data_IF_421814416735
#
_entry.id   IF_421814416735
#
_cell.length_a   1.000
_cell.length_b   1.000
_cell.length_c   1.000
_cell.angle_alpha   90.00
_cell.angle_beta   90.00
_cell.angle_gamma   90.00
#
_symmetry.space_group_name_H-M   'P 1'
#
loop_
_entity.id
_entity.type
_entity.pdbx_description
1 polymer ?
#
# COMPACT_ATOMS: atom_id res chain seq x y z
N UNK A 1 -13.37 -15.61 10.32
CA UNK A 1 -14.05 -14.74 11.46
C UNK A 1 -14.88 -13.52 10.60
N UNK A 2 -16.19 -13.26 10.75
CA UNK A 2 -16.89 -12.18 10.11
C UNK A 2 -16.43 -11.02 10.51
N UNK A 3 -16.74 -9.62 10.02
CA UNK A 3 -16.56 -8.39 10.17
C UNK A 3 -17.51 -8.57 11.38
N UNK A 4 -17.27 -7.31 12.20
CA UNK A 4 -17.92 -6.70 13.49
C UNK A 4 -19.40 -6.57 13.14
N UNK A 5 -19.87 -6.11 11.36
CA UNK A 5 -21.25 -5.74 11.17
C UNK A 5 -21.25 -6.84 10.07
N UNK A 6 -22.46 -7.59 10.68
CA UNK A 6 -23.30 -8.74 9.94
C UNK A 6 -24.06 -7.93 8.90
N UNK A 7 -24.86 -7.19 9.29
CA UNK A 7 -25.97 -5.92 8.61
C UNK A 7 -26.08 -4.41 8.88
N UNK A 8 -26.95 -3.53 8.48
CA UNK A 8 -26.29 -2.02 8.50
C UNK A 8 -26.71 -1.95 10.18
N UNK A 9 -27.43 -2.87 11.14
CA UNK A 9 -28.05 -2.03 12.14
C UNK A 9 -27.07 -2.17 13.15
N UNK A 10 -25.74 -3.12 12.98
CA UNK A 10 -24.70 -3.13 13.40
C UNK A 10 -23.69 -1.82 13.82
N UNK A 11 -23.61 -1.29 12.64
CA UNK A 11 -23.16 0.08 12.72
C UNK A 11 -24.13 1.07 13.74
N UNK A 12 -25.09 0.99 13.89
CA UNK A 12 -25.98 1.97 14.44
C UNK A 12 -25.92 2.90 16.14
N UNK A 13 -24.68 1.44 16.18
CA UNK A 13 -24.50 1.60 17.59
C UNK A 13 -22.50 2.32 18.04
N UNK A 14 -22.60 2.67 16.20
CA UNK A 14 -21.34 3.38 16.01
C UNK A 14 -21.06 5.08 16.56
N UNK A 15 -19.93 5.57 16.94
CA UNK A 15 -19.40 6.88 17.02
C UNK A 15 -20.06 7.68 15.79
N UNK A 16 -19.78 7.16 14.40
CA UNK A 16 -20.02 8.17 13.29
C UNK A 16 -21.40 8.35 13.32
N UNK A 17 -22.30 6.88 13.11
CA UNK A 17 -23.87 6.80 13.36
C UNK A 17 -24.39 7.68 14.10
N UNK A 18 -23.82 7.76 15.67
CA UNK A 18 -24.31 8.66 16.89
C UNK A 18 -24.81 9.52 16.51
N UNK A 19 -23.60 10.47 16.03
CA UNK A 19 -22.97 11.48 15.73
C UNK A 19 -23.97 11.91 14.58
N UNK A 20 -23.96 11.81 13.46
CA UNK A 20 -25.28 11.95 12.51
C UNK A 20 -26.32 12.01 12.57
N UNK A 21 -26.66 10.99 13.53
CA UNK A 21 -27.88 10.82 14.15
C UNK A 21 -28.68 11.79 15.26
N UNK A 22 -27.79 12.29 15.65
CA UNK A 22 -27.75 13.65 16.80
C UNK A 22 -28.16 15.33 15.50
N UNK A 23 -26.99 14.88 14.54
CA UNK A 23 -27.31 16.43 14.08
C UNK A 23 -28.62 16.55 13.64
N UNK A 24 -29.33 15.05 12.27
CA UNK A 24 -30.54 15.16 12.37
C UNK A 24 -31.32 15.46 13.29
N UNK A 25 -31.42 14.82 14.66
CA UNK A 25 -32.42 14.89 15.89
C UNK A 25 -32.36 16.52 16.34
N UNK A 26 -31.22 17.44 16.21
CA UNK A 26 -31.55 18.54 16.45
C UNK A 26 -31.61 19.45 15.44
N UNK A 27 -32.09 19.25 14.34
CA UNK A 27 -32.57 19.60 13.38
C UNK A 27 -31.95 20.38 12.59
N UNK A 28 -30.42 20.21 12.85
CA UNK A 28 -29.32 21.00 11.67
C UNK A 28 -29.29 20.58 10.51
N UNK A 29 -29.38 19.59 10.02
CA UNK A 29 -29.46 19.43 8.80
C UNK A 29 -30.90 19.61 7.75
N UNK A 30 -30.36 20.48 6.97
CA UNK A 30 -31.62 20.58 6.10
C UNK A 30 -31.57 19.72 4.75
N UNK A 31 -32.42 19.42 4.21
CA UNK A 31 -32.72 18.13 2.84
C UNK A 31 -31.55 19.00 1.87
N UNK A 32 -30.85 17.45 1.54
CA UNK A 32 -29.91 17.52 0.58
C UNK A 32 -28.45 18.04 1.67
N UNK A 33 -28.09 18.15 3.03
CA UNK A 33 -27.11 18.69 3.61
C UNK A 33 -25.98 19.78 2.58
N UNK A 34 -27.04 20.65 2.64
CA UNK A 34 -26.10 22.12 1.59
C UNK A 34 -24.69 22.27 2.53
N UNK A 35 -25.24 22.45 3.97
CA UNK A 35 -23.86 22.82 4.71
C UNK A 35 -22.69 21.94 5.13
N UNK A 36 -22.84 20.93 4.36
CA UNK A 36 -22.60 19.49 4.45
C UNK A 36 -22.27 19.19 6.02
N UNK A 37 -22.86 19.14 6.67
CA UNK A 37 -23.02 19.04 8.49
C UNK A 37 -22.61 17.10 8.38
N UNK A 38 -23.32 16.33 7.98
CA UNK A 38 -23.73 15.18 7.54
C UNK A 38 -22.25 14.38 6.76
N UNK A 39 -22.49 15.31 5.30
CA UNK A 39 -20.93 14.66 5.04
C UNK A 39 -19.81 15.02 5.27
N UNK A 40 -19.69 16.17 6.02
CA UNK A 40 -18.59 17.05 6.46
C UNK A 40 -17.94 15.96 8.31
N UNK A 41 -18.94 15.63 8.46
CA UNK A 41 -18.76 14.27 9.73
C UNK A 41 -18.46 12.99 9.38
N UNK A 42 -19.10 12.67 8.55
CA UNK A 42 -18.37 11.20 7.36
C UNK A 42 -16.84 11.23 7.31
N UNK A 43 -16.45 12.36 6.68
CA UNK A 43 -15.35 12.48 6.02
C UNK A 43 -14.55 13.01 7.28
N UNK A 44 -14.68 13.79 8.05
CA UNK A 44 -14.03 13.91 9.06
C UNK A 44 -13.45 12.76 9.79
N UNK A 45 -14.52 11.63 10.26
CA UNK A 45 -13.98 10.62 10.92
C UNK A 45 -13.65 9.41 9.71
N UNK A 46 -13.68 9.30 8.68
CA UNK A 46 -12.77 8.43 7.72
C UNK A 46 -11.21 8.84 7.58
N UNK A 47 -11.14 10.18 7.77
CA UNK A 47 -9.99 11.00 7.65
C UNK A 47 -9.05 10.35 9.07
N UNK A 48 -10.11 10.45 10.05
CA UNK A 48 -9.02 10.15 11.06
C UNK A 48 -8.97 8.66 11.26
N UNK A 49 -9.71 7.98 10.87
CA UNK A 49 -9.09 6.35 10.64
C UNK A 49 -7.90 6.36 10.19
N UNK A 50 -7.91 6.67 8.90
CA UNK A 50 -6.93 6.83 7.92
C UNK A 50 -5.54 7.26 8.61
N UNK A 51 -5.45 8.49 9.14
CA UNK A 51 -4.62 9.02 9.96
C UNK A 51 -4.09 7.93 11.56
N UNK A 52 -4.99 7.47 11.91
CA UNK A 52 -4.80 6.55 13.39
C UNK A 52 -3.88 5.00 12.58
N UNK A 53 -4.75 5.07 11.45
CA UNK A 53 -3.99 3.90 10.59
C UNK A 53 -2.95 3.62 10.18
N UNK A 54 -2.30 5.45 9.87
CA UNK A 54 -0.53 5.19 9.53
C UNK A 54 -0.64 5.60 8.12
N UNK A 55 -1.90 6.10 7.32
CA UNK A 55 -2.14 6.16 5.94
C UNK A 55 -1.71 7.89 5.34
N UNK A 56 -0.50 8.20 4.76
CA UNK A 56 -0.17 9.45 4.49
C UNK A 56 -1.07 9.67 3.00
N UNK A 57 -1.99 10.33 2.68
CA UNK A 57 -3.14 11.32 1.85
C UNK A 57 -2.63 12.13 1.25
N UNK A 58 -2.21 11.91 0.21
CA UNK A 58 -2.28 13.27 -0.87
C UNK A 58 -3.62 13.86 -1.07
N UNK A 59 -3.08 15.01 -1.98
CA UNK A 59 -4.68 15.76 -2.47
C UNK A 59 -5.81 15.07 -2.80
N UNK A 60 -5.38 13.82 -3.98
CA UNK A 60 -5.95 13.51 -4.57
C UNK A 60 -6.91 12.49 -3.79
N UNK A 61 -5.77 11.55 -2.40
CA UNK A 61 -6.67 10.94 -1.71
C UNK A 61 -7.72 11.39 -0.77
N UNK A 62 -7.43 12.99 -0.44
CA UNK A 62 -8.36 13.51 0.26
C UNK A 62 -9.85 13.68 -0.50
N UNK A 63 -9.84 14.15 -1.73
CA UNK A 63 -10.72 13.97 -2.32
C UNK A 63 -11.52 13.00 -2.71
N UNK A 64 -10.80 11.58 -2.41
CA UNK A 64 -11.44 10.01 -2.93
C UNK A 64 -12.08 10.08 -1.01
N UNK A 65 -11.97 10.52 -0.19
CA UNK A 65 -11.92 10.56 0.92
C UNK A 65 -13.45 11.10 1.02
N UNK A 66 -13.65 12.71 0.48
CA UNK A 66 -14.92 13.79 0.49
C UNK A 66 -15.76 12.92 -0.44
N UNK A 67 -15.72 12.27 -1.50
CA UNK A 67 -16.43 11.77 -2.40
C UNK A 67 -17.07 10.40 -1.62
N UNK A 68 -16.26 9.74 -0.80
CA UNK A 68 -16.71 8.41 -0.09
C UNK A 68 -17.52 8.64 1.02
N UNK A 69 -17.18 10.20 1.60
CA UNK A 69 -18.57 10.35 2.93
C UNK A 69 -19.77 11.30 2.31
N UNK A 70 -19.65 10.99 0.69
CA UNK A 70 -21.26 11.01 0.37
C UNK A 70 -22.04 10.19 0.58
N UNK A 71 -21.69 8.98 1.00
CA UNK A 71 -22.11 7.61 1.01
C UNK A 71 -22.85 7.32 2.47
N UNK A 72 -23.50 6.59 2.64
CA UNK A 72 -24.56 6.61 3.82
C UNK A 72 -23.69 6.36 4.95
N UNK A 73 -24.15 7.04 6.23
CA UNK A 73 -23.14 6.92 7.77
C UNK A 73 -22.72 5.31 7.70
N UNK A 74 -23.41 4.18 7.67
CA UNK A 74 -23.24 3.10 7.86
C UNK A 74 -22.65 2.34 7.02
N UNK A 75 -22.39 2.47 5.42
CA UNK A 75 -21.27 2.28 4.29
C UNK A 75 -20.06 2.72 4.86
N UNK A 76 -20.03 3.96 5.21
CA UNK A 76 -18.92 5.10 6.10
C UNK A 76 -18.07 4.24 6.91
N UNK A 77 -19.31 3.74 7.87
CA UNK A 77 -18.23 3.05 9.25
C UNK A 77 -17.76 2.02 8.77
N UNK A 78 -18.58 0.82 7.75
CA UNK A 78 -17.88 -0.31 7.22
C UNK A 78 -16.27 -0.16 7.05
N UNK A 79 -15.89 1.05 5.85
CA UNK A 79 -14.61 1.37 5.51
C UNK A 79 -13.95 1.88 6.71
N UNK A 80 -14.54 2.22 7.75
CA UNK A 80 -13.68 2.87 9.22
C UNK A 80 -13.29 1.60 9.63
N UNK A 81 -13.99 0.76 9.74
CA UNK A 81 -13.83 -0.42 10.40
C UNK A 81 -13.37 -1.62 9.71
N UNK A 82 -13.28 -1.25 8.57
CA UNK A 82 -11.98 -2.28 7.57
C UNK A 82 -10.69 -1.53 7.39
N UNK A 83 -10.20 -0.50 7.51
CA UNK A 83 -9.17 0.18 8.00
C UNK A 83 -8.34 -0.06 9.22
N UNK A 84 -9.60 0.00 10.29
CA UNK A 84 -8.86 -0.24 11.60
C UNK A 84 -8.41 -1.81 12.43
N UNK A 85 -9.42 -2.56 11.51
CA UNK A 85 -9.08 -3.92 11.39
C UNK A 85 -7.92 -4.27 11.25
N UNK A 86 -7.46 -3.49 9.53
CA UNK A 86 -6.78 -4.18 8.61
C UNK A 86 -5.33 -3.51 9.42
N UNK A 87 -5.34 -2.66 10.08
CA UNK A 87 -4.15 -2.00 10.71
C UNK A 87 -3.38 -2.47 11.90
N UNK A 88 -5.12 -3.10 12.62
CA UNK A 88 -4.15 -4.20 14.21
C UNK A 88 -4.00 -5.63 13.53
N UNK A 89 -4.53 -6.05 12.66
CA UNK A 89 -3.86 -7.12 11.40
C UNK A 89 -2.71 -7.27 11.78
N UNK A 90 -2.48 -6.50 10.77
CA UNK A 90 -0.66 -6.06 10.94
C UNK A 90 -0.06 -5.20 11.47
N UNK A 91 -0.37 -5.03 12.67
CA UNK A 91 0.26 -4.51 13.73
C UNK A 91 0.74 -5.66 14.81
N UNK A 92 -0.88 -7.09 14.42
CA UNK A 92 -0.44 -8.11 15.51
C UNK A 92 0.06 -8.95 14.55
N UNK A 93 -0.16 -9.08 13.22
CA UNK A 93 0.40 -10.24 12.20
C UNK A 93 1.99 -10.22 12.78
N UNK A 94 3.15 -9.14 12.96
CA UNK A 94 4.62 -8.57 12.81
C UNK A 94 4.96 -8.98 13.97
N UNK A 95 5.94 -9.58 13.92
CA UNK A 95 7.42 -9.61 14.37
C UNK A 95 7.91 -8.61 13.61
N UNK A 96 8.63 -7.31 14.11
CA UNK A 96 9.16 -6.50 13.29
C UNK A 96 10.69 -6.90 12.86
N UNK A 97 10.56 -7.89 12.23
CA UNK A 97 11.97 -8.51 11.36
C UNK A 97 11.40 -8.59 9.49
N UNK A 98 12.38 -7.58 8.97
CA UNK A 98 12.47 -8.00 7.62
C UNK A 98 14.22 -7.81 7.15
N UNK A 99 14.94 -8.74 6.93
CA UNK A 99 14.39 -9.96 7.03
C UNK A 99 15.77 -11.09 7.20
N UNK A 100 15.42 -12.37 7.25
CA UNK A 100 16.43 -13.24 7.49
C UNK A 100 17.53 -13.08 6.69
N UNK A 101 18.72 -12.60 6.58
CA UNK A 101 19.92 -12.08 5.82
C UNK A 101 20.12 -13.24 5.37
N UNK A 102 19.79 -14.46 4.67
CA UNK A 102 19.98 -15.39 3.96
C UNK A 102 19.33 -15.53 2.68
N UNK A 103 20.49 -15.81 1.84
CA UNK A 103 19.39 -16.73 0.17
C UNK A 103 18.22 -17.63 0.62
N UNK A 104 16.85 -17.21 0.07
CA UNK A 104 15.62 -17.76 0.13
C UNK A 104 15.67 -18.12 -1.20
N UNK A 105 14.05 -19.00 -1.46
CA UNK A 105 13.43 -19.13 -2.67
C UNK A 105 13.40 -17.55 -2.89
N UNK A 106 12.46 -17.65 -4.48
CA UNK A 106 12.01 -16.34 -5.06
C UNK A 106 10.86 -16.39 -4.35
N UNK A 107 9.80 -15.44 -3.80
CA UNK A 107 8.71 -15.27 -3.19
C UNK A 107 7.58 -15.13 -4.25
N UNK A 108 8.01 -14.68 -5.49
CA UNK A 108 7.03 -14.92 -6.46
C UNK A 108 7.01 -15.86 -7.72
N UNK A 109 8.30 -16.68 -7.67
CA UNK A 109 8.04 -17.72 -9.06
C UNK A 109 8.66 -19.29 -8.11
N UNK A 110 9.65 -19.11 -6.34
CA UNK A 110 9.84 -20.35 -6.04
C UNK A 110 10.92 -20.86 -6.67
N UNK A 111 11.95 -20.09 -7.24
CA UNK A 111 13.34 -20.06 -8.05
C UNK A 111 14.32 -20.00 -6.75
N UNK A 112 15.30 -21.13 -6.91
CA UNK A 112 16.26 -21.14 -5.75
C UNK A 112 17.18 -20.47 -6.07
N UNK A 113 18.11 -19.52 -4.97
CA UNK A 113 19.34 -18.99 -5.46
C UNK A 113 20.61 -19.37 -6.61
N UNK A 114 20.53 -18.67 -7.20
CA UNK A 114 21.32 -19.28 -8.19
C UNK A 114 20.81 -20.26 -9.80
N UNK A 115 19.41 -20.31 -9.73
CA UNK A 115 18.05 -20.38 -10.56
C UNK A 115 17.98 -19.73 -11.20
N UNK A 116 17.56 -19.67 -12.53
CA UNK A 116 16.62 -18.70 -13.09
C UNK A 116 15.47 -18.66 -13.27
N UNK A 117 14.94 -17.66 -13.17
CA UNK A 117 13.72 -17.28 -12.26
C UNK A 117 12.51 -17.56 -13.30
N UNK A 118 11.33 -18.24 -13.17
CA UNK A 118 9.97 -18.53 -13.96
C UNK A 118 9.55 -17.60 -14.99
N UNK A 119 9.27 -18.13 -15.77
CA UNK A 119 8.41 -17.37 -16.39
C UNK A 119 7.36 -16.15 -15.90
N UNK A 120 7.32 -15.17 -16.01
CA UNK A 120 6.26 -14.10 -16.06
C UNK A 120 6.02 -13.65 -14.44
N UNK A 121 7.38 -14.17 -13.36
CA UNK A 121 7.76 -13.71 -12.31
C UNK A 121 8.13 -12.20 -11.98
N UNK A 122 6.80 -11.60 -11.38
CA UNK A 122 6.89 -9.98 -10.67
C UNK A 122 8.39 -9.92 -10.38
N UNK A 123 9.01 -10.85 -9.38
CA UNK A 123 10.41 -10.08 -8.92
C UNK A 123 11.60 -10.61 -10.03
N UNK A 124 11.30 -11.06 -10.93
CA UNK A 124 12.56 -10.88 -12.25
C UNK A 124 12.93 -9.67 -12.35
N UNK A 125 14.24 -9.39 -12.47
CA UNK A 125 14.48 -8.07 -13.24
C UNK A 125 15.33 -8.64 -14.74
N UNK A 126 14.90 -7.59 -15.76
CA UNK A 126 15.39 -7.67 -17.16
C UNK A 126 17.03 -7.68 -16.94
N UNK A 127 17.88 -8.67 -17.32
CA UNK A 127 19.40 -8.76 -17.53
C UNK A 127 20.27 -7.27 -18.32
N UNK A 128 18.99 -6.64 -19.61
CA UNK A 128 19.52 -6.00 -19.95
C UNK A 128 19.28 -4.22 -19.43
N UNK A 129 18.19 -4.19 -19.19
CA UNK A 129 18.12 -2.72 -18.62
C UNK A 129 17.86 -2.69 -17.06
N UNK A 130 17.75 -3.94 -16.33
CA UNK A 130 17.23 -4.14 -14.91
C UNK A 130 16.41 -3.27 -14.28
N UNK A 131 15.02 -2.97 -15.36
CA UNK A 131 13.36 -2.91 -14.88
C UNK A 131 13.26 -4.66 -14.73
N UNK A 132 11.89 -4.35 -14.17
CA UNK A 132 11.31 -5.76 -13.83
C UNK A 132 10.73 -6.34 -15.40
N UNK A 133 11.29 -7.28 -15.20
CA UNK A 133 11.51 -8.35 -16.40
C UNK A 133 9.89 -8.32 -17.07
N UNK A 134 9.15 -8.48 -16.35
CA UNK A 134 7.65 -8.72 -16.34
C UNK A 134 7.01 -7.38 -17.13
N UNK A 135 7.40 -6.04 -17.02
CA UNK A 135 7.10 -4.96 -17.56
C UNK A 135 8.15 -4.17 -18.85
N UNK A 136 9.59 -5.10 -19.14
CA UNK A 136 10.17 -5.03 -19.60
C UNK A 136 9.91 -5.33 -21.32
N UNK A 137 9.78 -3.82 -21.75
CA UNK A 137 8.77 -4.34 -23.87
C UNK A 137 9.98 -4.88 -24.51
N UNK A 138 11.13 -3.75 -24.29
CA UNK A 138 12.01 -4.14 -24.86
C UNK A 138 12.86 -5.55 -25.31
N UNK A 139 13.04 -6.49 -24.26
CA UNK A 139 13.53 -7.72 -23.82
C UNK A 139 12.94 -8.58 -22.93
N UNK A 140 11.77 -9.10 -23.82
CA UNK A 140 10.71 -10.07 -23.33
C UNK A 140 11.08 -11.50 -23.00
N UNK A 141 12.19 -11.72 -23.34
CA UNK A 141 13.07 -12.81 -23.60
C UNK A 141 13.96 -13.82 -22.24
N UNK A 142 14.54 -12.55 -21.25
CA UNK A 142 15.74 -12.29 -20.76
C UNK A 142 15.48 -12.62 -19.04
N UNK A 143 15.78 -13.66 -18.22
CA UNK A 143 15.35 -13.72 -17.22
C UNK A 143 17.01 -13.37 -16.36
N UNK A 144 16.59 -12.94 -15.17
CA UNK A 144 18.23 -13.09 -14.52
C UNK A 144 17.99 -14.36 -13.41
N UNK A 145 19.23 -14.69 -12.64
CA UNK A 145 19.28 -15.10 -12.07
C UNK A 145 19.08 -15.27 -10.78
N UNK A 146 18.27 -16.10 -9.89
CA UNK A 146 18.02 -15.36 -8.82
C UNK A 146 19.04 -15.36 -7.70
N UNK A 147 19.72 -14.30 -7.33
CA UNK A 147 20.37 -14.12 -6.16
C UNK A 147 20.35 -14.78 -4.77
N UNK A 148 19.15 -15.11 -4.22
CA UNK A 148 18.33 -15.25 -2.85
C UNK A 148 18.43 -13.77 -2.28
N UNK A 149 18.29 -13.09 -2.74
CA UNK A 149 18.11 -11.52 -2.03
C UNK A 149 16.81 -10.72 -3.15
N UNK A 150 16.20 -10.13 -2.51
CA UNK A 150 15.24 -9.17 -3.47
C UNK A 150 15.73 -8.21 -4.20
N UNK A 151 15.32 -8.03 -5.46
CA UNK A 151 16.39 -6.93 -6.31
C UNK A 151 16.12 -5.64 -5.86
N UNK A 152 17.86 -5.11 -5.37
CA UNK A 152 18.26 -3.85 -4.92
C UNK A 152 18.47 -3.41 -3.72
N UNK A 153 17.70 -4.72 -2.90
CA UNK A 153 18.85 -5.08 -1.20
C UNK A 153 20.62 -4.93 -1.20
N UNK A 154 21.12 -5.38 -2.58
CA UNK A 154 22.39 -5.12 -2.09
C UNK A 154 23.10 -4.22 -2.28
N UNK A 155 22.31 -3.54 -3.18
CA UNK A 155 22.61 -1.90 -3.74
C UNK A 155 22.01 -1.16 -2.35
N UNK A 156 20.69 -1.01 -1.56
CA UNK A 156 20.44 -0.43 -0.67
C UNK A 156 21.40 -0.39 0.88
N UNK A 157 22.26 -1.87 0.53
CA UNK A 157 23.03 -2.19 1.91
C UNK A 157 24.51 -1.51 1.40
N UNK A 158 24.73 -1.78 0.22
CA UNK A 158 26.26 -0.92 -0.42
C UNK A 158 26.34 0.34 -0.17
N UNK A 159 25.19 0.80 -0.50
CA UNK A 159 24.89 2.75 -0.86
C UNK A 159 24.63 3.38 0.55
N UNK A 160 24.19 2.54 0.82
CA UNK A 160 23.46 3.27 2.70
C UNK A 160 22.56 4.23 2.22
N UNK A 161 21.62 3.41 1.24
CA UNK A 161 19.97 4.15 0.99
C UNK A 161 19.25 3.86 1.89
N UNK A 162 17.83 4.74 2.23
CA UNK A 162 16.73 4.43 3.14
C UNK A 162 15.89 3.50 3.07
N UNK A 163 15.80 3.19 1.87
CA UNK A 163 14.63 1.78 1.01
C UNK A 163 15.03 1.57 -0.19
N UNK A 164 14.21 0.53 -0.64
CA UNK A 164 14.29 -0.12 -2.05
C UNK A 164 13.46 1.46 -2.98
N UNK A 165 12.68 2.00 -2.59
CA UNK A 165 11.95 3.37 -2.83
C UNK A 165 13.05 4.52 -3.23
N UNK A 166 13.97 4.76 -2.51
CA UNK A 166 15.07 5.57 -2.23
C UNK A 166 15.95 5.09 -3.73
N UNK A 167 16.12 3.97 -3.85
CA UNK A 167 17.26 3.69 -4.54
C UNK A 167 16.27 3.87 -6.49
N UNK A 168 14.94 3.59 -6.49
CA UNK A 168 14.39 3.42 -7.53
C UNK A 168 14.02 5.18 -7.71
N UNK A 169 13.65 6.11 -7.21
CA UNK A 169 14.17 7.51 -7.41
C UNK A 169 15.32 7.96 -7.60
N UNK A 170 16.38 7.60 -6.93
CA UNK A 170 17.50 8.25 -7.71
C UNK A 170 18.10 7.35 -8.82
N UNK A 171 17.63 6.89 -9.15
CA UNK A 171 17.80 5.75 -10.39
C UNK A 171 16.93 6.64 -11.71
N UNK A 172 15.72 6.84 -11.22
CA UNK A 172 15.07 7.54 -12.34
C UNK A 172 15.50 9.10 -13.09
N UNK A 173 16.60 9.79 -11.41
CA UNK A 173 17.69 10.95 -11.42
C UNK A 173 18.50 10.96 -12.09
N UNK A 174 18.98 9.75 -12.60
CA UNK A 174 20.42 9.07 -13.25
C UNK A 174 21.14 9.10 -12.35
N UNK A 175 21.20 9.21 -11.29
CA UNK A 175 22.03 9.36 -9.89
C UNK A 175 22.94 7.41 -10.37
N UNK A 176 22.25 6.42 -10.32
CA UNK A 176 22.65 5.11 -10.98
C UNK A 176 22.55 4.87 -12.09
N UNK A 177 23.16 4.10 -12.43
CA UNK A 177 23.37 3.32 -13.76
C UNK A 177 23.29 2.02 -13.74
N UNK A 178 22.36 1.21 -14.62
CA UNK A 178 22.74 -0.33 -14.59
C UNK A 178 23.72 -0.85 -15.09
N UNK A 179 24.42 -1.83 -14.62
CA UNK A 179 25.27 -2.67 -14.56
C UNK A 179 24.95 -4.34 -15.29
N UNK A 180 24.94 -3.71 -16.63
CA UNK A 180 24.80 -5.57 -17.09
C UNK A 180 25.66 -7.07 -16.66
N UNK A 181 27.32 -6.36 -16.63
CA UNK A 181 27.80 -7.51 -16.13
C UNK A 181 27.16 -8.29 -14.94
N UNK A 182 26.76 -7.28 -13.95
CA UNK A 182 26.90 -7.71 -12.67
C UNK A 182 24.67 -7.70 -12.09
N UNK A 183 24.87 -7.40 -13.16
CA UNK A 183 23.11 -7.07 -12.79
C UNK A 183 22.81 -6.67 -11.25
N UNK A 184 23.62 -5.57 -11.32
CA UNK A 184 23.26 -4.36 -9.96
C UNK A 184 23.19 -2.58 -10.07
N UNK A 185 22.73 -2.24 -9.44
CA UNK A 185 22.36 -0.61 -9.71
C UNK A 185 24.11 -0.01 -9.72
N UNK A 186 24.60 0.68 -10.06
CA UNK A 186 25.68 1.69 -9.77
C UNK A 186 26.11 2.41 -9.91
N UNK A 187 26.67 3.47 -8.92
CA UNK A 187 26.74 5.09 -9.15
C UNK A 187 27.07 5.50 -10.07
N UNK A 188 26.57 6.24 -10.83
CA UNK A 188 26.87 7.16 -12.12
C UNK A 188 27.82 8.29 -11.57
#
# INVERSE_FOLDING_TARGET
MFGPYEDEHDTYGEPLNQECRALHAAGRVESGDPERLVSGTRARHLLAACEQAGVDLGAYDRQVVEWLAMWEPSTVQVMIGIISRAHQAGRAGMPRTVPTTGPHPCPSCGAAPGQLHGWGCSTARCPECGQQALSCEDHTNSRAVWSGRFPGEVEVEIYGLEDLNDLGRRAERGEFVWDRATQLWRRA
#
